data_IF_756773728305
#
_entry.id   IF_756773728305
#
_cell.length_a   1.000
_cell.length_b   1.000
_cell.length_c   1.000
_cell.angle_alpha   90.00
_cell.angle_beta   90.00
_cell.angle_gamma   90.00
#
_symmetry.space_group_name_H-M   'P 1'
#
loop_
_entity.id
_entity.type
_entity.pdbx_description
1 polymer ?
#
# COMPACT_ATOMS: atom_id res chain seq x y z
N UNK A 1 15.78 10.78 9.43
CA UNK A 1 14.67 10.89 10.74
C UNK A 1 12.95 10.28 10.22
N UNK A 2 12.44 9.21 9.85
CA UNK A 2 12.89 7.91 10.55
C UNK A 2 11.85 7.02 9.74
N UNK A 3 12.66 5.97 9.41
CA UNK A 3 11.25 5.07 8.66
C UNK A 3 10.41 4.14 9.52
N UNK A 4 9.32 4.33 9.70
CA UNK A 4 8.37 3.04 10.42
C UNK A 4 8.14 1.69 9.82
N UNK A 5 8.80 0.90 9.73
CA UNK A 5 8.71 -0.11 9.53
C UNK A 5 7.14 -1.21 9.65
N UNK A 6 6.76 -2.25 9.01
CA UNK A 6 5.48 -2.48 9.33
C UNK A 6 5.91 -3.47 10.95
N UNK A 7 4.83 -2.99 11.60
CA UNK A 7 4.97 -4.05 12.97
C UNK A 7 5.43 -2.97 13.99
N UNK A 8 6.38 -1.96 13.68
CA UNK A 8 6.93 -0.75 14.68
C UNK A 8 6.04 0.21 14.75
N UNK A 9 5.39 0.93 14.03
CA UNK A 9 4.72 1.72 14.37
C UNK A 9 2.95 1.79 13.68
N UNK A 10 2.14 2.43 14.07
CA UNK A 10 1.03 2.69 13.22
C UNK A 10 1.54 3.23 11.45
N UNK A 11 0.64 2.55 10.34
CA UNK A 11 0.49 3.09 9.13
C UNK A 11 0.10 5.04 9.01
N UNK A 12 0.96 4.86 7.91
CA UNK A 12 1.00 6.92 7.34
C UNK A 12 -1.30 6.76 6.97
N UNK A 13 -1.83 7.13 7.10
CA UNK A 13 -3.51 7.19 6.49
C UNK A 13 -2.83 8.73 5.85
N UNK A 14 -3.24 8.36 4.32
CA UNK A 14 -3.86 9.65 3.20
C UNK A 14 -4.92 9.23 3.15
N UNK A 15 -5.75 10.19 2.58
CA UNK A 15 -7.10 10.37 1.84
C UNK A 15 -6.71 10.33 -0.08
N UNK A 16 -7.39 9.78 -0.70
CA UNK A 16 -6.81 9.44 -2.03
C UNK A 16 -8.28 9.69 -3.01
N UNK A 17 -7.95 10.65 -3.89
CA UNK A 17 -8.68 10.81 -4.97
C UNK A 17 -10.00 9.84 -5.37
N UNK A 18 -9.26 8.64 -5.10
CA UNK A 18 -10.36 7.71 -5.67
C UNK A 18 -10.29 6.60 -4.52
N UNK A 19 -9.78 6.82 -3.42
CA UNK A 19 -10.05 6.25 -2.08
C UNK A 19 -10.07 6.97 -0.86
N UNK A 20 -11.15 6.56 0.38
CA UNK A 20 -11.47 6.62 0.89
C UNK A 20 -10.71 6.87 2.41
N UNK A 21 -9.57 5.58 2.26
CA UNK A 21 -8.09 6.06 2.54
C UNK A 21 -7.55 5.29 2.06
N UNK A 22 -6.23 5.46 2.39
CA UNK A 22 -4.26 4.58 1.73
C UNK A 22 -4.17 4.48 3.34
N UNK A 23 -3.71 3.15 3.46
CA UNK A 23 -2.83 2.95 4.53
C UNK A 23 -1.10 2.88 4.30
N UNK A 24 -0.48 3.46 4.36
CA UNK A 24 0.92 3.33 3.68
C UNK A 24 1.98 2.93 4.89
N UNK A 25 2.58 1.60 4.38
CA UNK A 25 3.28 0.86 5.19
C UNK A 25 4.75 1.17 4.64
N UNK A 26 5.81 0.59 5.13
CA UNK A 26 7.10 0.08 4.49
C UNK A 26 7.33 -1.42 5.37
N UNK A 27 8.09 -1.57 4.17
CA UNK A 27 8.51 -3.43 4.73
C UNK A 27 9.56 -2.90 3.35
N UNK A 28 10.98 -4.13 4.56
CA UNK A 28 11.85 -4.28 3.76
C UNK A 28 12.50 -3.25 2.62
N UNK A 29 12.22 -2.22 2.64
CA UNK A 29 12.71 -1.10 1.81
C UNK A 29 11.52 -0.62 0.86
N UNK A 30 10.36 -1.29 0.66
CA UNK A 30 9.52 -0.92 -0.42
C UNK A 30 8.36 -0.40 0.42
N UNK A 31 7.62 0.47 -0.41
CA UNK A 31 6.77 1.36 -0.24
C UNK A 31 5.35 0.71 -0.47
N UNK A 32 4.29 0.32 0.22
CA UNK A 32 3.30 -0.30 0.07
C UNK A 32 1.65 0.54 1.10
N UNK A 33 1.08 0.59 0.01
CA UNK A 33 -0.23 1.28 0.15
C UNK A 33 -1.39 0.15 -0.07
N UNK A 34 -2.32 0.21 1.74
CA UNK A 34 -3.67 -0.59 1.04
C UNK A 34 -4.39 0.06 1.39
N UNK A 35 -5.41 0.57 0.08
CA UNK A 35 -6.71 1.16 -0.41
C UNK A 35 -7.75 0.87 0.46
N UNK A 36 -9.12 1.57 0.70
CA UNK A 36 -9.97 1.04 1.44
C UNK A 36 -11.03 1.88 0.37
N UNK A 37 -12.44 1.36 0.17
CA UNK A 37 -13.95 2.02 -0.44
C UNK A 37 -14.75 1.59 0.62
N UNK A 38 -15.01 3.03 1.82
CA UNK A 38 -15.84 2.54 3.07
C UNK A 38 -14.97 1.89 3.46
N UNK A 39 -15.15 0.28 4.18
CA UNK A 39 -15.00 -0.42 5.38
C UNK A 39 -13.94 -1.46 4.90
N UNK A 40 -14.57 -1.82 3.22
CA UNK A 40 -13.45 -3.00 2.65
C UNK A 40 -12.20 -2.46 1.78
N UNK A 41 -11.46 -3.15 1.92
CA UNK A 41 -10.16 -3.36 0.90
C UNK A 41 -10.70 -3.49 -0.31
N UNK A 42 -10.18 -2.31 -1.13
CA UNK A 42 -10.02 -2.71 -2.47
C UNK A 42 -9.06 -2.89 -3.40
N UNK A 43 -8.15 -2.07 -3.01
CA UNK A 43 -6.71 -2.90 -3.60
C UNK A 43 -5.44 -2.50 -2.96
N UNK A 44 -4.25 -3.11 -3.08
CA UNK A 44 -3.14 -3.24 -2.88
C UNK A 44 -1.94 -2.61 -3.63
N UNK A 45 -0.82 -1.42 -3.30
CA UNK A 45 -0.15 -0.74 -4.04
C UNK A 45 1.12 -1.30 -3.58
N UNK A 46 2.23 -1.40 -4.27
CA UNK A 46 3.41 -1.48 -4.10
C UNK A 46 4.47 0.02 -4.60
N UNK A 47 4.50 0.89 -4.19
CA UNK A 47 4.78 2.23 -5.01
C UNK A 47 6.30 2.52 -5.58
N UNK A 48 6.84 1.31 -4.81
CA UNK A 48 8.44 1.05 -5.17
C UNK A 48 8.54 0.13 -6.22
N UNK A 49 7.82 -0.74 -6.48
CA UNK A 49 7.84 -1.57 -7.56
C UNK A 49 6.90 -1.37 -8.58
N UNK A 50 6.04 -0.65 -8.44
CA UNK A 50 4.95 -0.35 -9.59
C UNK A 50 4.36 -1.46 -10.07
N UNK A 51 3.82 -2.36 -8.23
CA UNK A 51 2.53 -3.04 -8.27
C UNK A 51 1.37 -3.22 -7.86
N UNK A 52 0.52 -4.11 -8.81
CA UNK A 52 -0.96 -3.12 -8.44
C UNK A 52 -1.85 -4.63 -8.23
N UNK A 53 -2.90 -5.02 -7.06
CA UNK A 53 -3.28 -6.47 -6.22
C UNK A 53 -4.49 -5.73 -6.05
N UNK A 54 -5.23 -6.33 -7.02
CA UNK A 54 -6.61 -6.21 -6.86
C UNK A 54 -7.66 -7.26 -6.56
N UNK A 55 -8.04 -8.35 -7.42
CA UNK A 55 -8.39 -9.63 -7.99
C UNK A 55 -8.36 -10.78 -6.54
N UNK A 56 -6.79 -10.71 -5.89
CA UNK A 56 -5.89 -11.60 -4.88
C UNK A 56 -6.34 -11.35 -3.69
N UNK A 57 -6.83 -10.38 -3.50
CA UNK A 57 -7.25 -9.66 -1.98
C UNK A 57 -8.41 -9.73 -1.81
N UNK A 58 -10.05 -9.76 -3.09
CA UNK A 58 -11.21 -9.51 -2.70
C UNK A 58 -11.71 -10.57 -1.63
N UNK A 59 -12.23 -9.48 -0.20
CA UNK A 59 -12.45 -10.05 0.80
C UNK A 59 -11.77 -10.56 2.13
N UNK A 60 -10.11 -10.05 1.68
CA UNK A 60 -9.31 -10.08 2.61
C UNK A 60 -8.69 -9.21 3.77
N UNK A 61 -8.90 -9.57 5.37
CA UNK A 61 -8.09 -8.90 5.65
C UNK A 61 -7.27 -8.16 5.75
N UNK A 62 -6.98 -6.81 6.21
CA UNK A 62 -5.29 -6.28 6.70
C UNK A 62 -4.26 -6.93 6.72
N UNK A 63 -4.78 -7.82 7.81
CA UNK A 63 -3.61 -8.77 8.53
C UNK A 63 -3.76 -9.72 7.59
N UNK A 64 -4.23 -10.30 6.86
CA UNK A 64 -4.43 -11.53 5.38
C UNK A 64 -3.11 -10.69 4.47
N UNK A 65 -3.39 -9.98 4.38
CA UNK A 65 -2.70 -9.09 2.89
C UNK A 65 -1.27 -8.84 3.27
N UNK A 66 -1.02 -8.50 4.77
CA UNK A 66 -0.05 -8.09 5.25
C UNK A 66 0.77 -9.55 5.20
N UNK A 67 0.13 -11.06 5.97
CA UNK A 67 1.16 -11.90 6.19
C UNK A 67 1.56 -12.74 4.99
N UNK A 68 0.13 -12.23 3.84
CA UNK A 68 -0.01 -13.14 2.69
C UNK A 68 0.70 -13.15 1.55
N UNK A 69 0.38 -11.23 1.43
CA UNK A 69 1.00 -10.66 0.46
C UNK A 69 2.35 -9.46 0.33
N UNK A 70 2.48 -8.72 1.44
CA UNK A 70 3.67 -8.07 1.68
C UNK A 70 4.55 -8.63 2.43
N UNK A 71 4.44 -9.07 3.74
CA UNK A 71 5.41 -10.05 4.32
C UNK A 71 6.44 -10.82 3.25
N UNK A 72 5.65 -12.01 2.48
CA UNK A 72 5.83 -12.44 1.86
C UNK A 72 7.09 -12.10 0.76
N UNK A 73 6.67 -11.33 -0.04
CA UNK A 73 6.68 -9.55 -1.07
C UNK A 73 6.37 -11.04 -2.29
N UNK A 74 4.80 -11.08 -2.22
CA UNK A 74 4.47 -12.07 -3.03
C UNK A 74 3.61 -11.16 -4.68
N UNK A 75 4.40 -11.82 -5.78
CA UNK A 75 4.18 -11.12 -6.97
C UNK A 75 3.52 -11.60 -7.73
N UNK A 76 2.69 -12.29 -7.33
CA UNK A 76 2.00 -13.12 -8.59
C UNK A 76 0.64 -12.18 -9.40
N UNK A 77 0.91 -11.92 -10.94
CA UNK A 77 -0.22 -11.47 -11.41
C UNK A 77 -0.43 -9.78 -11.08
N UNK A 78 0.69 -9.08 -10.84
CA UNK A 78 0.36 -7.68 -10.50
C UNK A 78 -0.38 -7.13 -11.52
N UNK A 79 -1.50 -6.46 -11.50
CA UNK A 79 -2.72 -5.90 -12.56
C UNK A 79 -2.12 -4.84 -12.99
N UNK A 80 -2.55 -3.96 -13.49
CA UNK A 80 -1.94 -2.51 -14.32
C UNK A 80 -1.94 -1.67 -13.04
N UNK A 81 -0.60 -1.02 -13.13
CA UNK A 81 -0.31 0.25 -11.81
C UNK A 81 -0.86 1.28 -12.68
N UNK A 82 -1.48 1.91 -11.82
CA UNK A 82 -2.05 3.80 -12.59
C UNK A 82 -1.38 4.60 -11.29
N UNK A 83 -0.72 5.16 -11.75
CA UNK A 83 -0.04 5.93 -10.82
C UNK A 83 -0.93 7.26 -10.06
N UNK A 84 -1.98 6.55 -9.99
CA UNK A 84 -3.40 7.41 -8.42
C UNK A 84 -2.73 7.37 -7.62
N UNK A 85 -2.36 8.66 -6.75
CA UNK A 85 -2.01 8.90 -5.39
C UNK A 85 -0.80 8.90 -5.36
N UNK A 86 0.10 8.70 -6.07
CA UNK A 86 1.94 8.43 -6.12
C UNK A 86 2.73 9.47 -5.34
N UNK A 87 1.77 10.59 -6.07
CA UNK A 87 2.14 12.16 -5.38
C UNK A 87 1.99 12.46 -4.02
N UNK A 88 0.40 12.02 -4.06
CA UNK A 88 0.23 12.33 -2.38
C UNK A 88 1.08 11.17 -1.55
N UNK A 89 1.16 9.98 -1.82
CA UNK A 89 2.47 9.14 -1.01
C UNK A 89 3.83 9.76 -1.13
N UNK A 90 4.39 10.43 -1.77
CA UNK A 90 5.47 10.85 -1.61
C UNK A 90 5.74 12.43 -0.53
N UNK A 91 4.28 13.06 -0.95
CA UNK A 91 4.61 14.19 0.37
C UNK A 91 4.36 13.58 1.30
N UNK A 92 3.17 12.70 1.59
CA UNK A 92 2.92 12.31 3.20
C UNK A 92 4.30 11.62 3.35
N UNK A 93 4.93 10.86 2.49
CA UNK A 93 6.44 10.51 3.29
C UNK A 93 7.93 11.45 3.18
N UNK A 94 7.07 12.67 2.35
CA UNK A 94 8.31 13.63 2.47
C UNK A 94 9.34 12.93 1.71
N UNK A 95 9.35 12.57 0.49
CA UNK A 95 10.55 11.71 -0.09
C UNK A 95 10.83 12.53 -1.59
N UNK A 96 11.59 12.62 -1.66
CA UNK A 96 11.75 13.46 -3.54
C UNK A 96 11.78 12.18 -4.51
N UNK A 97 11.92 10.88 -4.10
CA UNK A 97 11.41 9.24 -4.65
C UNK A 97 11.05 8.56 -3.71
N UNK A 98 10.36 7.48 -4.61
CA UNK A 98 9.57 6.30 -3.89
C UNK A 98 10.61 4.71 -4.24
#
# INVERSE_FOLDING_TARGET
MGYTELGRKRPIKIQGDLYDKILIYKYKGEVWGVCYKGDEIDCVYNYTKEDFFYLIILGMTLKEIVKKIIQPLKRTDPGIFKMVDYELVRKALKVEKL
#
